data_IF_316651731494
#
_entry.id   IF_316651731494
#
_cell.length_a   1.000
_cell.length_b   1.000
_cell.length_c   1.000
_cell.angle_alpha   90.00
_cell.angle_beta   90.00
_cell.angle_gamma   90.00
#
_symmetry.space_group_name_H-M   'P 1'
#
loop_
_entity.id
_entity.type
_entity.pdbx_description
1 polymer ?
#
# COMPACT_ATOMS: atom_id res chain seq x y z
N UNK A 1 -12.58 7.56 11.48
CA UNK A 1 -11.62 7.98 10.87
C UNK A 1 -12.16 8.63 9.88
N UNK A 2 -11.78 9.93 9.41
CA UNK A 2 -12.35 10.35 8.21
C UNK A 2 -11.34 9.95 6.96
N UNK A 3 -11.40 9.30 5.92
CA UNK A 3 -10.89 8.98 5.08
C UNK A 3 -11.07 10.53 4.12
N UNK A 4 -9.57 10.97 3.75
CA UNK A 4 -8.99 11.73 3.18
C UNK A 4 -9.08 11.09 1.92
N UNK A 5 -10.09 11.20 0.73
CA UNK A 5 -9.41 10.83 -0.46
C UNK A 5 -8.48 12.06 -1.29
N UNK A 6 -7.86 11.53 -2.46
CA UNK A 6 -7.18 12.46 -2.78
C UNK A 6 -5.35 12.44 -2.45
N UNK A 7 -4.75 13.01 -2.91
CA UNK A 7 -3.40 13.16 -2.44
C UNK A 7 -2.47 13.20 -0.98
N UNK A 8 -3.78 13.74 -0.19
CA UNK A 8 -3.38 13.77 1.06
C UNK A 8 -4.28 12.34 1.67
N UNK A 9 -4.34 11.50 1.56
CA UNK A 9 -5.31 10.22 1.81
C UNK A 9 -4.60 8.89 2.05
N UNK A 10 -5.17 8.01 2.77
CA UNK A 10 -4.72 6.78 2.91
C UNK A 10 -5.65 6.07 2.61
N UNK A 11 -5.65 4.78 1.90
CA UNK A 11 -6.50 3.96 1.54
C UNK A 11 -5.83 2.74 1.58
N UNK A 12 -6.48 1.21 1.83
CA UNK A 12 -5.92 -0.13 2.03
C UNK A 12 -7.27 -0.68 0.83
N UNK A 13 -6.05 -1.08 0.09
CA UNK A 13 -6.99 -2.29 -0.97
C UNK A 13 -6.49 -3.74 -0.78
N UNK A 14 -7.38 -4.42 0.08
CA UNK A 14 -6.98 -6.17 0.44
C UNK A 14 -7.59 -6.86 -0.34
N UNK A 15 -6.44 -7.41 -1.35
CA UNK A 15 -6.54 -8.74 -2.22
C UNK A 15 -7.71 -10.11 -1.28
N UNK A 16 -7.82 -10.67 -2.04
CA UNK A 16 -8.70 -12.29 -1.30
C UNK A 16 -8.07 -13.17 -0.33
N UNK A 17 -6.34 -13.01 -1.30
CA UNK A 17 -5.53 -14.26 -0.68
C UNK A 17 -4.77 -13.71 0.26
N UNK A 18 -5.21 -12.66 1.30
CA UNK A 18 -4.68 -11.44 2.54
C UNK A 18 -3.14 -10.80 2.00
N UNK A 19 -2.80 -10.53 0.82
CA UNK A 19 -2.12 -9.58 0.32
C UNK A 19 -2.87 -8.31 0.52
N UNK A 20 -1.93 -7.10 0.63
CA UNK A 20 -2.95 -5.69 0.72
C UNK A 20 -1.92 -4.73 -0.38
N UNK A 21 -2.50 -3.59 -0.26
CA UNK A 21 -2.14 -2.42 -0.43
C UNK A 21 -2.59 -1.68 -0.30
N UNK A 22 -1.25 -0.53 0.43
CA UNK A 22 -1.95 0.86 1.02
C UNK A 22 -1.36 1.78 0.52
N UNK A 23 -2.40 2.88 -0.16
CA UNK A 23 -1.47 4.01 -0.34
C UNK A 23 -1.56 5.09 0.94
N UNK A 24 -0.45 5.48 1.03
CA UNK A 24 -0.52 6.73 2.38
C UNK A 24 0.41 8.23 1.50
N UNK A 25 -0.22 8.77 1.48
CA UNK A 25 -0.88 10.16 1.07
C UNK A 25 0.26 11.39 1.40
N UNK A 26 -0.57 11.73 2.65
CA UNK A 26 0.45 12.59 3.40
C UNK A 26 0.52 12.19 4.83
N UNK A 27 2.13 13.27 5.18
CA UNK A 27 2.30 12.89 6.49
C UNK A 27 3.74 12.78 7.14
N UNK A 28 4.30 12.30 7.84
CA UNK A 28 5.40 12.18 8.88
C UNK A 28 6.02 10.97 7.96
N UNK A 29 7.52 10.88 7.60
CA UNK A 29 7.82 10.39 6.72
C UNK A 29 8.41 9.01 7.39
N UNK A 30 8.22 7.94 6.81
CA UNK A 30 8.43 6.88 7.78
C UNK A 30 9.26 5.86 7.36
N UNK A 31 10.39 5.88 7.82
CA UNK A 31 12.18 5.12 7.23
C UNK A 31 12.41 6.35 6.55
N UNK A 32 13.06 5.52 5.36
CA UNK A 32 14.01 6.08 4.62
C UNK A 32 13.20 6.84 2.85
N UNK A 33 11.90 6.08 2.88
CA UNK A 33 10.91 6.79 1.92
C UNK A 33 10.10 7.93 2.65
N UNK A 34 10.45 9.08 1.47
CA UNK A 34 9.16 9.87 1.45
C UNK A 34 7.59 9.78 1.23
N UNK A 35 6.51 10.14 1.51
CA UNK A 35 5.14 10.33 1.22
C UNK A 35 5.08 11.30 0.04
N UNK A 36 4.26 11.22 -0.70
CA UNK A 36 3.41 9.69 -0.77
C UNK A 36 4.00 8.75 -0.93
N UNK A 37 3.94 7.25 -0.43
CA UNK A 37 4.23 6.12 -1.02
C UNK A 37 3.09 5.10 -0.75
N UNK A 38 3.50 3.78 -1.35
CA UNK A 38 2.73 2.65 -1.62
C UNK A 38 3.65 1.53 -0.22
N UNK A 39 2.69 1.07 0.86
CA UNK A 39 3.10 -0.12 1.10
C UNK A 39 2.15 -1.38 0.97
N UNK A 40 2.76 -2.55 0.51
CA UNK A 40 2.26 -3.56 -0.17
C UNK A 40 2.99 -4.59 0.13
N UNK A 41 2.11 -5.72 0.38
CA UNK A 41 2.80 -6.94 0.90
C UNK A 41 2.85 -7.83 -0.87
N UNK A 42 3.81 -8.20 -1.00
CA UNK A 42 4.00 -9.70 -1.78
C UNK A 42 3.45 -10.99 -1.51
N UNK A 43 2.65 -11.51 -1.85
CA UNK A 43 2.53 -13.33 -1.43
C UNK A 43 4.07 -14.14 -1.96
N UNK A 44 3.88 -15.02 -0.68
CA UNK A 44 5.24 -16.21 -1.20
C UNK A 44 4.83 -17.23 -1.15
N UNK A 45 5.02 -17.76 -1.76
CA UNK A 45 4.87 -19.72 -1.95
C UNK A 45 5.38 -20.30 -0.84
N UNK A 46 4.33 -20.92 -0.19
CA UNK A 46 4.59 -21.39 0.76
C UNK A 46 4.74 -23.27 0.12
N UNK A 47 5.55 -24.16 1.52
CA UNK A 47 5.79 -25.21 0.67
C UNK A 47 4.21 -26.11 0.67
N UNK A 48 3.14 -26.02 1.06
CA UNK A 48 1.96 -26.15 1.16
C UNK A 48 0.89 -26.15 0.02
N UNK A 49 1.40 -25.62 -0.94
CA UNK A 49 0.41 -25.02 -2.09
C UNK A 49 -0.32 -23.58 -1.83
N UNK A 50 -0.01 -23.20 -0.03
CA UNK A 50 -0.60 -21.90 0.02
C UNK A 50 0.01 -20.92 -0.70
N UNK A 51 -0.19 -19.44 -0.30
CA UNK A 51 0.31 -18.51 -0.54
C UNK A 51 0.54 -17.58 1.11
N UNK A 52 1.18 -16.49 1.53
CA UNK A 52 1.45 -16.16 2.78
C UNK A 52 1.70 -14.53 2.54
N UNK A 53 1.10 -14.01 2.89
CA UNK A 53 1.58 -12.39 2.57
C UNK A 53 2.66 -11.83 3.33
N UNK A 54 4.31 -11.66 2.35
CA UNK A 54 5.44 -11.67 3.00
C UNK A 54 5.65 -10.32 4.13
N UNK A 55 6.95 -9.81 4.20
CA UNK A 55 7.26 -8.34 4.47
C UNK A 55 6.98 -7.59 3.34
N UNK A 56 5.97 -6.37 4.10
CA UNK A 56 5.33 -5.58 3.00
C UNK A 56 6.87 -4.60 2.50
N UNK A 57 6.83 -4.38 1.43
CA UNK A 57 7.42 -3.27 0.94
C UNK A 57 7.11 -1.88 0.76
N UNK A 58 7.96 -0.57 0.56
CA UNK A 58 7.00 0.83 0.60
C UNK A 58 8.13 0.73 -0.30
N UNK A 59 7.16 1.17 -1.82
CA UNK A 59 7.81 2.15 -3.07
C UNK A 59 7.15 3.33 -3.06
N UNK A 60 7.42 3.90 -3.98
CA UNK A 60 6.95 4.96 -4.37
C UNK A 60 5.75 4.75 -5.71
N UNK A 61 4.35 5.82 -5.16
CA UNK A 61 3.29 5.62 -5.80
C UNK A 61 3.04 5.35 -7.57
N UNK A 62 2.61 4.71 -8.77
CA UNK A 62 2.37 4.79 -9.55
C UNK A 62 1.13 5.92 -9.64
N UNK A 63 1.45 6.95 -10.92
CA UNK A 63 0.51 7.79 -11.06
C UNK A 63 -0.90 7.10 -11.08
N UNK A 64 -1.73 5.89 -11.69
CA UNK A 64 -3.10 5.38 -10.79
C UNK A 64 -2.71 4.83 -10.14
N UNK A 65 -2.16 4.64 -8.70
CA UNK A 65 -2.10 4.54 -7.70
C UNK A 65 -2.44 6.04 -6.59
N UNK A 66 -2.12 6.78 -7.48
CA UNK A 66 -2.90 8.79 -6.82
C UNK A 66 -3.74 8.59 -7.16
N UNK A 67 -4.54 8.73 -5.81
CA UNK A 67 -5.64 8.94 -6.10
C UNK A 67 -5.94 10.37 -6.20
N UNK A 68 -6.83 10.45 -7.72
CA UNK A 68 -6.43 11.84 -8.28
C UNK A 68 -8.41 12.35 -8.13
N UNK A 69 -7.61 13.62 -7.73
CA UNK A 69 -8.51 14.53 -7.04
C UNK A 69 -9.45 14.86 -7.90
N UNK A 70 -10.56 14.82 -8.66
CA UNK A 70 -11.44 14.81 -9.57
C UNK A 70 -12.44 16.31 -8.92
#
# INVERSE_FOLDING_TARGET
>A
MIERPGREGQYTTYNGDGAYKQYRGSGKSHGKEPRPNIKETYLNPIRDGNFKPGKPHIRGPETHEIPSQR
#
